data_IF_640359101739
#
_entry.id   IF_640359101739
#
_cell.length_a   1.000
_cell.length_b   1.000
_cell.length_c   1.000
_cell.angle_alpha   90.00
_cell.angle_beta   90.00
_cell.angle_gamma   90.00
#
_symmetry.space_group_name_H-M   'P 1'
#
loop_
_entity.id
_entity.type
_entity.pdbx_description
1 polymer ?
#
# COMPACT_ATOMS: atom_id res chain seq x y z
N UNK A 1 6.69 0.08 -10.84
CA UNK A 1 5.46 0.01 -9.28
C UNK A 1 4.55 -0.66 -9.82
N UNK A 2 4.38 -1.30 -8.41
CA UNK A 2 3.62 -2.25 -8.52
C UNK A 2 1.69 -2.17 -9.17
N UNK A 3 0.65 -3.10 -9.59
CA UNK A 3 -0.48 -2.54 -9.33
C UNK A 3 -1.51 -2.55 -8.00
N UNK A 4 -2.07 -1.26 -8.17
CA UNK A 4 -2.91 -1.60 -6.79
C UNK A 4 -4.68 -2.09 -7.68
N UNK A 5 -5.51 -2.40 -6.66
CA UNK A 5 -6.97 -3.07 -7.00
C UNK A 5 -7.99 -1.88 -8.43
N UNK A 6 -7.39 -0.73 -7.98
CA UNK A 6 -8.36 0.70 -8.75
C UNK A 6 -7.52 0.53 -10.06
N UNK A 7 -5.87 0.94 -10.43
CA UNK A 7 -5.30 0.71 -10.88
C UNK A 7 -3.96 0.16 -11.44
N UNK A 8 -3.79 0.29 -12.83
CA UNK A 8 -1.81 -0.23 -12.93
C UNK A 8 -0.90 1.00 -12.54
N UNK A 9 0.80 0.22 -11.72
CA UNK A 9 1.55 1.37 -11.81
C UNK A 9 1.41 1.27 -12.44
N UNK A 10 2.98 2.41 -12.30
CA UNK A 10 3.15 3.68 -13.41
C UNK A 10 5.34 2.92 -13.65
N UNK A 11 5.36 2.81 -15.11
CA UNK A 11 6.71 2.24 -15.56
C UNK A 11 7.57 3.53 -15.11
N UNK A 12 8.92 2.61 -14.81
CA UNK A 12 10.13 2.96 -14.10
C UNK A 12 10.82 3.72 -15.73
N UNK A 13 10.93 4.73 -15.09
CA UNK A 13 11.78 6.03 -16.29
C UNK A 13 13.33 5.72 -16.27
N UNK A 14 13.77 5.46 -17.47
CA UNK A 14 15.01 5.69 -17.74
C UNK A 14 15.81 6.49 -19.07
N UNK A 15 15.77 7.43 -18.34
CA UNK A 15 16.25 8.52 -18.96
C UNK A 15 18.15 8.86 -18.85
N UNK A 16 18.87 8.75 -19.62
CA UNK A 16 20.35 9.27 -19.65
C UNK A 16 20.72 9.41 -17.98
N UNK A 17 21.35 8.15 -17.33
CA UNK A 17 21.81 7.99 -15.91
C UNK A 17 20.86 8.34 -15.10
N UNK A 18 19.27 8.68 -15.11
CA UNK A 18 18.36 9.15 -14.15
C UNK A 18 17.39 7.85 -14.04
N UNK A 19 17.74 6.35 -13.37
CA UNK A 19 16.50 5.22 -12.74
C UNK A 19 16.29 5.99 -11.77
N UNK A 20 14.71 6.36 -12.20
CA UNK A 20 13.60 6.29 -11.30
C UNK A 20 12.48 5.16 -11.38
N UNK A 21 12.21 4.70 -10.29
CA UNK A 21 10.96 3.73 -9.76
C UNK A 21 9.91 4.76 -10.57
N UNK A 22 9.12 3.43 -11.17
CA UNK A 22 7.57 3.63 -11.26
C UNK A 22 6.71 3.95 -10.06
N UNK A 23 5.81 4.62 -10.30
CA UNK A 23 4.85 4.85 -8.73
C UNK A 23 4.00 3.83 -8.91
N UNK A 24 3.74 3.49 -7.69
CA UNK A 24 2.54 2.66 -7.41
C UNK A 24 1.16 2.79 -7.85
N UNK A 25 0.34 1.48 -8.50
CA UNK A 25 -0.89 1.66 -8.72
C UNK A 25 -2.03 2.31 -7.71
N UNK A 26 -2.98 3.44 -7.71
CA UNK A 26 -4.29 3.32 -7.08
C UNK A 26 -4.61 2.37 -6.51
N UNK A 27 -5.24 2.40 -5.53
CA UNK A 27 -6.37 1.58 -4.61
C UNK A 27 -7.57 1.43 -5.85
N UNK A 28 -8.83 0.62 -4.85
CA UNK A 28 -10.22 0.72 -4.76
C UNK A 28 -10.67 1.68 -3.87
N UNK A 29 -11.70 2.75 -4.30
CA UNK A 29 -11.97 3.41 -3.96
C UNK A 29 -13.26 2.97 -2.95
N UNK A 30 -13.86 3.50 -1.52
CA UNK A 30 -14.74 2.95 -1.06
C UNK A 30 -15.55 3.51 -0.11
N UNK A 31 -17.00 4.40 0.12
CA UNK A 31 -17.26 4.88 1.10
C UNK A 31 -18.24 4.18 1.84
N UNK A 32 -18.17 2.48 1.67
CA UNK A 32 -18.93 2.08 2.79
C UNK A 32 -19.08 2.21 3.81
N UNK A 33 -17.92 2.40 4.91
CA UNK A 33 -17.71 2.78 6.28
C UNK A 33 -17.81 4.32 6.55
N UNK A 34 -18.72 5.19 5.84
CA UNK A 34 -19.38 6.50 5.62
C UNK A 34 -18.46 7.47 5.58
N UNK A 35 -16.88 7.05 4.65
CA UNK A 35 -16.43 7.96 4.47
C UNK A 35 -15.58 7.56 3.39
N UNK A 36 -14.74 8.32 2.58
CA UNK A 36 -14.21 8.14 1.19
C UNK A 36 -12.93 7.81 1.70
N UNK A 37 -12.15 6.15 1.51
CA UNK A 37 -11.12 5.38 1.50
C UNK A 37 -10.72 4.96 0.24
N UNK A 38 -9.31 4.90 0.11
CA UNK A 38 -8.83 3.59 -0.87
C UNK A 38 -8.15 2.72 -0.19
N UNK A 39 -7.90 1.53 -1.16
CA UNK A 39 -8.00 0.42 0.14
C UNK A 39 -7.17 -0.10 -1.53
N UNK A 40 -5.82 -1.37 -1.11
CA UNK A 40 -5.22 -1.97 -1.61
C UNK A 40 -4.64 -1.37 -3.24
N UNK A 41 -3.38 0.01 -2.36
CA UNK A 41 -2.61 0.55 -3.34
C UNK A 41 -1.54 -0.22 -3.51
N UNK A 42 -1.11 -0.04 -4.69
CA UNK A 42 0.30 -1.06 -5.22
C UNK A 42 1.45 -0.09 -4.81
N UNK A 43 2.78 -0.77 -4.36
CA UNK A 43 3.98 -0.36 -4.21
C UNK A 43 4.75 0.25 -5.04
N UNK A 44 5.04 1.25 -4.80
CA UNK A 44 6.30 2.30 -5.46
C UNK A 44 7.53 1.39 -5.65
N UNK A 45 8.39 1.86 -6.85
CA UNK A 45 9.36 1.28 -7.50
C UNK A 45 10.51 1.43 -6.77
N UNK A 46 11.54 1.11 -6.24
CA UNK A 46 13.12 1.87 -5.91
C UNK A 46 13.85 2.69 -7.42
N UNK A 47 14.75 3.37 -6.66
CA UNK A 47 15.64 3.82 -7.56
C UNK A 47 16.65 2.83 -8.02
N UNK A 48 16.91 3.12 -9.80
CA UNK A 48 17.90 2.24 -10.04
C UNK A 48 19.68 2.39 -9.90
N UNK A 49 20.87 1.31 -10.28
CA UNK A 49 21.99 1.42 -9.91
C UNK A 49 22.96 2.40 -11.12
N UNK A 50 22.45 2.92 -11.91
CA UNK A 50 23.06 3.68 -12.81
C UNK A 50 22.93 5.12 -12.91
N UNK A 51 21.51 5.54 -11.92
CA UNK A 51 21.73 7.18 -11.79
C UNK A 51 22.46 8.07 -11.17
N UNK A 52 22.88 8.50 -11.66
CA UNK A 52 23.48 9.98 -10.54
C UNK A 52 22.80 9.89 -9.42
N UNK A 53 21.06 10.05 -9.21
CA UNK A 53 20.49 10.00 -8.46
C UNK A 53 19.07 9.21 -8.68
N UNK A 54 18.90 7.87 -8.07
CA UNK A 54 17.72 7.12 -8.08
C UNK A 54 16.68 7.52 -7.33
N UNK A 55 15.62 8.18 -7.74
CA UNK A 55 14.40 8.29 -7.05
C UNK A 55 13.58 7.61 -6.54
N UNK A 56 13.08 7.21 -5.54
CA UNK A 56 12.20 6.65 -4.96
C UNK A 56 10.65 6.84 -5.97
N UNK A 57 9.61 6.16 -5.83
CA UNK A 57 8.41 6.25 -6.85
C UNK A 57 7.75 6.07 -5.47
N UNK A 58 6.65 6.80 -5.32
CA UNK A 58 5.09 7.09 -4.55
C UNK A 58 4.76 5.56 -4.90
N UNK A 59 3.78 5.13 -3.20
CA UNK A 59 3.31 4.11 -3.42
C UNK A 59 2.25 4.79 -3.86
N UNK A 60 1.01 3.79 -4.45
CA UNK A 60 -0.64 4.27 -4.48
C UNK A 60 -1.26 4.69 -3.48
N UNK A 61 -1.99 5.31 -3.62
CA UNK A 61 -3.39 5.47 -2.59
C UNK A 61 -3.97 4.24 -2.41
N UNK A 62 -4.72 3.93 -1.16
CA UNK A 62 -5.08 3.16 -0.73
C UNK A 62 -3.84 2.30 0.18
N UNK A 63 -2.94 2.77 0.50
CA UNK A 63 -1.74 2.12 1.71
C UNK A 63 -0.65 1.88 0.72
N UNK A 64 -0.21 2.46 -0.31
CA UNK A 64 0.86 1.40 -0.83
C UNK A 64 2.53 2.19 -0.24
N UNK A 65 2.90 1.45 0.37
CA UNK A 65 4.36 1.65 0.61
C UNK A 65 5.14 2.23 -0.78
N UNK A 66 6.03 3.48 -0.22
CA UNK A 66 7.29 4.31 -1.16
C UNK A 66 8.21 3.21 -1.39
N UNK A 67 9.08 3.07 -2.81
CA UNK A 67 10.40 2.47 -3.12
C UNK A 67 11.47 3.30 -2.45
N UNK A 68 12.37 2.75 -2.28
CA UNK A 68 13.56 3.30 -1.74
C UNK A 68 14.36 3.98 -2.89
N UNK A 69 15.09 4.72 -2.35
CA UNK A 69 15.98 5.91 -3.17
C UNK A 69 17.34 5.30 -3.29
N UNK A 70 18.31 5.75 -4.36
CA UNK A 70 19.26 6.15 -4.29
C UNK A 70 20.15 7.18 -4.39
N UNK A 71 20.72 7.58 -3.32
CA UNK A 71 21.31 9.07 -3.37
C UNK A 71 22.96 9.26 -3.34
N UNK A 72 23.42 10.03 -4.23
CA UNK A 72 24.48 10.43 -4.57
C UNK A 72 25.23 9.74 -5.83
N UNK A 73 25.88 10.93 -6.82
CA UNK A 73 26.65 10.25 -7.93
C UNK A 73 27.99 8.95 -7.37
N UNK A 74 28.13 8.44 -8.27
CA UNK A 74 29.08 7.24 -8.29
C UNK A 74 28.81 5.95 -7.53
N UNK A 75 29.97 5.30 -7.70
CA UNK A 75 29.92 3.52 -7.18
C UNK A 75 30.18 3.22 -5.78
N UNK A 76 30.69 4.33 -5.13
CA UNK A 76 30.62 4.24 -3.68
C UNK A 76 29.56 5.07 -2.40
N UNK A 77 28.63 5.15 -3.20
CA UNK A 77 27.61 5.77 -2.50
C UNK A 77 26.83 4.83 -1.52
N UNK A 78 27.12 5.03 -0.30
CA UNK A 78 26.09 4.01 1.24
C UNK A 78 25.26 4.55 1.07
N UNK A 79 24.19 5.12 0.38
CA UNK A 79 23.06 6.01 0.85
C UNK A 79 22.34 5.68 0.25
N UNK A 80 21.57 4.19 -0.46
CA UNK A 80 20.52 3.19 -0.60
C UNK A 80 19.72 3.40 0.49
N UNK A 81 18.20 3.51 -0.01
CA UNK A 81 17.34 3.22 1.55
C UNK A 81 16.42 1.74 1.25
N UNK A 82 15.76 1.21 2.00
CA UNK A 82 15.20 0.26 2.05
C UNK A 82 13.93 0.85 1.16
N UNK A 83 12.94 -0.48 0.89
CA UNK A 83 11.59 0.49 0.53
C UNK A 83 10.50 0.50 2.07
N UNK A 84 9.69 1.52 1.80
CA UNK A 84 8.65 1.42 3.04
C UNK A 84 7.48 0.34 2.92
N UNK A 85 6.77 -0.16 4.02
CA UNK A 85 5.99 -0.80 4.06
C UNK A 85 4.58 -0.63 3.70
N UNK A 86 3.78 -1.10 3.24
CA UNK A 86 2.62 -1.00 2.96
C UNK A 86 1.89 -0.14 4.34
N UNK A 87 0.82 0.11 4.30
CA UNK A 87 -0.08 0.63 5.64
C UNK A 87 -0.73 -0.61 6.07
N UNK A 88 -0.73 -0.38 7.08
CA UNK A 88 -1.37 -1.38 7.91
C UNK A 88 -3.32 -1.37 7.50
N UNK A 89 -3.88 -2.47 7.50
CA UNK A 89 -5.63 -2.22 7.49
C UNK A 89 -5.94 -1.70 6.07
N UNK A 90 -5.15 -1.70 5.16
CA UNK A 90 -5.56 -1.23 3.91
C UNK A 90 -5.08 -2.39 2.93
N UNK A 91 -4.48 -3.19 2.83
CA UNK A 91 -3.91 -4.56 1.99
C UNK A 91 -2.99 -3.75 0.83
N UNK A 92 -2.28 -2.68 1.19
CA UNK A 92 -1.40 -1.90 0.22
C UNK A 92 -0.10 -2.72 -0.14
N UNK A 93 1.02 -2.64 -0.88
CA UNK A 93 1.71 -3.59 -1.58
C UNK A 93 2.73 -2.12 -0.51
N UNK A 94 4.04 -3.20 -0.81
CA UNK A 94 5.37 -2.97 0.20
C UNK A 94 5.91 -1.89 -1.28
N UNK A 95 6.98 -1.30 -1.06
CA UNK A 95 7.78 -0.47 -1.90
C UNK A 95 8.66 -1.01 -2.60
N UNK A 96 9.41 -1.16 -3.50
CA UNK A 96 10.60 -1.78 -3.74
C UNK A 96 12.11 -1.41 -3.22
N UNK A 97 13.24 -1.85 -3.22
CA UNK A 97 14.60 -0.83 -2.33
C UNK A 97 15.46 -0.26 -3.63
N UNK A 98 15.67 0.46 -3.21
CA UNK A 98 16.78 1.54 -3.76
C UNK A 98 17.60 0.67 -4.06
N UNK A 99 18.76 0.57 -5.66
CA UNK A 99 19.42 -0.36 -5.59
C UNK A 99 20.97 0.26 -5.73
N UNK A 100 21.91 -0.23 -5.39
CA UNK A 100 23.52 -0.11 -5.28
C UNK A 100 24.44 -1.48 -5.81
N UNK A 101 24.93 -0.71 -6.65
CA UNK A 101 26.17 -2.42 -7.76
C UNK A 101 26.89 -2.77 -6.62
N UNK A 102 27.07 -2.51 -5.03
CA UNK A 102 28.51 -3.37 -4.52
C UNK A 102 27.61 -3.26 -2.89
N UNK A 103 26.57 -3.28 -2.81
CA UNK A 103 25.67 -3.83 -1.08
C UNK A 103 25.81 -4.86 -0.75
N UNK A 104 26.61 -5.06 0.10
CA UNK A 104 26.19 -6.38 0.88
C UNK A 104 26.37 -5.75 3.09
N UNK A 105 25.08 -5.87 3.30
CA UNK A 105 23.95 -6.92 3.02
C UNK A 105 23.09 -6.07 2.02
N UNK A 106 21.98 -6.83 1.18
CA UNK A 106 21.44 -6.05 0.36
C UNK A 106 20.08 -5.15 1.13
N UNK A 107 19.74 -4.31 0.40
CA UNK A 107 18.49 -3.23 1.04
C UNK A 107 17.02 -4.44 0.79
N UNK A 108 16.50 -4.41 1.97
CA UNK A 108 14.92 -5.30 1.52
C UNK A 108 14.10 -4.16 1.11
N UNK A 109 13.29 -4.71 0.68
CA UNK A 109 11.98 -4.26 -0.13
C UNK A 109 10.70 -3.74 0.86
N UNK A 110 10.39 -3.29 0.83
CA UNK A 110 8.97 -3.14 1.92
C UNK A 110 7.88 -4.40 2.24
N UNK A 111 7.40 -4.28 3.14
CA UNK A 111 6.81 -6.36 3.60
C UNK A 111 4.99 -5.31 3.03
N UNK A 112 4.42 -6.18 2.46
CA UNK A 112 2.76 -5.61 2.10
C UNK A 112 2.17 -5.41 3.59
N UNK A 113 1.02 -4.56 3.52
CA UNK A 113 0.08 -4.21 4.92
C UNK A 113 -0.61 -5.05 5.38
N UNK A 114 -0.68 -5.42 6.14
CA UNK A 114 -2.26 -6.31 6.66
C UNK A 114 -3.26 -5.89 6.38
N UNK A 115 -4.37 -6.70 5.28
CA UNK A 115 -5.58 -6.64 5.11
C UNK A 115 -6.27 -5.84 6.28
N UNK A 116 -8.19 -5.89 5.74
CA UNK A 116 -9.26 -5.04 6.36
C UNK A 116 -10.08 -6.42 5.86
N UNK A 117 -10.82 -6.92 6.33
CA UNK A 117 -12.50 -7.40 6.25
C UNK A 117 -13.15 -6.68 6.93
N UNK A 118 -14.28 -5.95 5.83
CA UNK A 118 -15.25 -4.78 6.21
C UNK A 118 -16.41 -5.75 5.39
N UNK A 119 -17.76 -6.26 5.71
CA UNK A 119 -19.07 -6.85 6.06
C UNK A 119 -20.10 -5.66 5.84
N UNK A 120 -20.83 -5.53 5.29
CA UNK A 120 -21.66 -4.80 5.10
C UNK A 120 -23.58 -5.20 4.89
N UNK A 121 -24.37 -5.02 5.37
CA UNK A 121 -25.67 -5.41 4.69
C UNK A 121 -26.41 -3.78 5.14
N UNK A 122 -27.95 -4.07 4.89
CA UNK A 122 -29.18 -2.96 4.81
C UNK A 122 -29.13 -3.15 6.23
N UNK A 123 -29.77 -1.85 6.84
CA UNK A 123 -29.76 -1.57 8.17
C UNK A 123 -31.60 -1.75 7.97
N UNK A 124 -32.35 -2.06 7.21
CA UNK A 124 -33.38 -2.81 7.48
C UNK A 124 -33.35 -4.25 8.18
N UNK A 125 -32.65 -5.05 7.99
CA UNK A 125 -32.06 -6.10 8.70
C UNK A 125 -31.84 -5.80 10.21
N UNK A 126 -31.70 -6.91 11.21
CA UNK A 126 -31.02 -6.65 12.51
C UNK A 126 -29.39 -6.39 12.81
N UNK A 127 -28.82 -6.21 13.44
CA UNK A 127 -27.57 -6.67 13.53
C UNK A 127 -26.95 -7.69 13.62
N UNK A 128 -25.93 -8.11 13.81
CA UNK A 128 -25.02 -9.34 13.92
C UNK A 128 -25.85 -9.58 15.68
N UNK A 129 -26.09 -10.98 15.49
CA UNK A 129 -26.20 -11.84 16.86
C UNK A 129 -24.87 -11.74 17.41
N UNK A 130 -23.94 -12.31 16.84
CA UNK A 130 -22.78 -13.00 18.08
C UNK A 130 -22.09 -12.18 16.87
N UNK A 131 -20.65 -12.01 17.31
CA UNK A 131 -19.22 -11.12 16.74
C UNK A 131 -18.16 -11.58 17.91
N UNK A 132 -17.36 -12.02 17.19
CA UNK A 132 -16.35 -12.11 18.26
C UNK A 132 -14.72 -11.47 17.44
N UNK A 133 -12.88 -10.99 17.18
CA UNK A 133 -12.72 -10.71 17.09
C UNK A 133 -12.44 -8.88 17.00
N UNK A 134 -12.96 -8.15 18.07
CA UNK A 134 -13.41 -7.08 18.46
C UNK A 134 -13.28 -6.09 17.28
N UNK A 135 -14.06 -6.75 16.45
CA UNK A 135 -14.06 -5.38 15.15
C UNK A 135 -14.89 -3.95 15.62
N UNK A 136 -14.84 -3.00 14.85
CA UNK A 136 -15.13 -2.12 14.82
C UNK A 136 -16.60 -2.05 14.32
N UNK A 137 -17.80 -1.69 14.50
CA UNK A 137 -19.40 -1.44 14.37
C UNK A 137 -19.41 -0.02 14.11
N UNK A 138 -19.92 0.30 12.71
CA UNK A 138 -20.38 1.45 12.32
C UNK A 138 -21.51 1.32 11.94
N UNK A 139 -22.75 2.32 12.06
CA UNK A 139 -23.89 2.29 11.52
C UNK A 139 -24.07 3.79 10.55
N UNK A 140 -23.76 2.78 9.30
CA UNK A 140 -22.97 4.40 8.22
C UNK A 140 -25.29 4.02 8.04
N UNK A 141 -25.87 5.48 8.53
CA UNK A 141 -26.89 6.36 8.19
C UNK A 141 -27.04 6.64 6.67
N UNK A 142 -26.57 7.44 6.00
CA UNK A 142 -26.21 8.21 5.20
C UNK A 142 -26.41 7.28 3.82
N UNK A 143 -25.96 5.49 4.32
CA UNK A 143 -26.11 4.80 3.13
C UNK A 143 -27.12 3.26 3.68
N UNK A 144 -27.75 3.92 4.41
CA UNK A 144 -28.77 2.47 5.07
C UNK A 144 -28.02 1.05 5.39
N UNK A 145 -26.97 1.07 5.85
CA UNK A 145 -25.71 0.27 6.27
C UNK A 145 -25.42 -0.38 7.47
N UNK A 146 -25.64 -1.56 8.21
CA UNK A 146 -24.72 -2.10 8.93
C UNK A 146 -23.41 -2.46 8.70
N UNK A 147 -22.00 -1.57 9.39
CA UNK A 147 -20.92 -1.90 8.68
C UNK A 147 -19.66 -2.49 10.03
N UNK A 148 -19.10 -3.45 9.99
CA UNK A 148 -18.71 -4.43 10.77
C UNK A 148 -16.95 -4.16 9.73
N UNK A 149 -16.20 -3.92 10.49
CA UNK A 149 -14.75 -3.49 10.35
C UNK A 149 -13.59 -4.53 11.25
N UNK A 150 -13.12 -5.59 10.22
CA UNK A 150 -12.06 -6.84 11.33
C UNK A 150 -11.26 -6.32 10.62
N UNK A 151 -9.90 -5.80 11.67
CA UNK A 151 -8.40 -5.73 11.61
C UNK A 151 -7.74 -6.91 12.46
N UNK A 152 -8.07 -8.14 12.25
CA UNK A 152 -7.83 -9.39 12.49
C UNK A 152 -8.75 -9.91 12.80
N UNK A 153 -8.63 -11.49 13.34
CA UNK A 153 -9.22 -12.47 12.91
C UNK A 153 -10.65 -12.35 13.84
N UNK A 154 -11.54 -13.11 13.28
CA UNK A 154 -13.10 -12.96 13.90
C UNK A 154 -14.00 -13.38 13.20
N UNK A 155 -15.19 -13.76 13.65
CA UNK A 155 -16.19 -14.27 13.06
C UNK A 155 -17.74 -13.30 13.33
N UNK A 156 -18.74 -13.78 12.80
CA UNK A 156 -19.99 -12.70 12.90
C UNK A 156 -20.95 -14.27 12.64
N UNK A 157 -22.47 -13.78 13.48
CA UNK A 157 -23.57 -14.34 12.81
C UNK A 157 -24.26 -13.14 12.96
N UNK A 158 -25.23 -13.39 11.84
CA UNK A 158 -26.72 -12.48 11.58
C UNK A 158 -28.03 -13.16 12.23
#
# INVERSE_FOLDING_TARGET
GGGGAGGVGGNASSSNCVGGGGAGGVGLHSSVTGSAVYYAGGGGGGGGIYAATGYSAPGGSGGGGAGGSKLGSGVSGTNATSGTNGCANTGGGGGGSGAYQSMSPQLAGGQGGKGVVIVSWSDSYSTATSVTGSPTYNHNTGAGLHVYTFKCSGTFKI
#
